data_IF_261509281723
#
_entry.id   IF_261509281723
#
_cell.length_a   1.000
_cell.length_b   1.000
_cell.length_c   1.000
_cell.angle_alpha   90.00
_cell.angle_beta   90.00
_cell.angle_gamma   90.00
#
_symmetry.space_group_name_H-M   'P 1'
#
loop_
_entity.id
_entity.type
_entity.pdbx_description
1 polymer ?
#
# COMPACT_ATOMS: atom_id res chain seq x y z
N UNK A 1 -31.69 -45.11 -25.72
CA UNK A 1 -31.75 -46.09 -24.62
C UNK A 1 -30.46 -44.70 -23.88
N UNK A 2 -31.03 -43.96 -22.39
CA UNK A 2 -30.48 -42.76 -21.81
C UNK A 2 -29.14 -43.34 -21.13
N UNK A 3 -28.51 -42.06 -21.35
CA UNK A 3 -27.06 -41.75 -20.47
C UNK A 3 -27.09 -42.53 -18.97
N UNK A 4 -28.56 -42.54 -18.72
CA UNK A 4 -28.89 -43.66 -17.26
C UNK A 4 -29.06 -44.78 -17.71
N UNK A 5 -29.07 -45.46 -18.28
CA UNK A 5 -28.97 -46.68 -18.44
C UNK A 5 -27.86 -47.61 -18.02
N UNK A 6 -26.46 -46.69 -18.99
CA UNK A 6 -25.43 -47.11 -18.85
C UNK A 6 -24.46 -47.20 -17.80
N UNK A 7 -24.82 -46.21 -16.53
CA UNK A 7 -24.70 -46.21 -15.39
C UNK A 7 -25.26 -46.83 -14.43
N UNK A 8 -26.57 -47.53 -14.58
CA UNK A 8 -26.64 -48.78 -13.70
C UNK A 8 -26.71 -49.63 -14.17
N UNK A 9 -26.49 -50.24 -15.84
CA UNK A 9 -25.79 -51.42 -16.04
C UNK A 9 -24.27 -51.23 -15.04
N UNK A 10 -23.22 -50.56 -15.66
CA UNK A 10 -21.98 -50.29 -14.99
C UNK A 10 -22.14 -50.89 -13.42
N UNK A 11 -23.05 -49.91 -12.99
CA UNK A 11 -22.93 -50.03 -10.82
C UNK A 11 -23.75 -51.53 -10.93
N UNK A 12 -24.33 -52.42 -11.91
CA UNK A 12 -24.67 -53.37 -11.30
C UNK A 12 -23.68 -54.35 -12.07
N UNK A 13 -22.99 -53.88 -12.68
CA UNK A 13 -21.68 -54.82 -13.20
C UNK A 13 -20.63 -55.23 -12.02
N UNK A 14 -20.29 -53.48 -11.50
CA UNK A 14 -19.42 -53.71 -10.64
C UNK A 14 -20.10 -54.45 -9.31
N UNK A 15 -21.25 -54.11 -8.88
CA UNK A 15 -21.86 -54.98 -7.43
C UNK A 15 -21.63 -56.41 -8.02
N UNK A 16 -22.16 -57.22 -8.75
CA UNK A 16 -22.35 -59.06 -8.96
C UNK A 16 -20.56 -58.68 -9.18
N UNK A 17 -19.80 -57.98 -9.57
CA UNK A 17 -18.12 -58.53 -9.63
C UNK A 17 -17.67 -58.48 -8.04
N UNK A 18 -17.60 -57.83 -7.38
CA UNK A 18 -17.77 -57.43 -6.05
C UNK A 18 -18.58 -58.97 -4.83
N UNK A 19 -19.68 -58.94 -5.48
CA UNK A 19 -20.14 -60.12 -4.98
C UNK A 19 -19.49 -61.38 -5.46
N UNK A 20 -18.87 -61.61 -6.46
CA UNK A 20 -18.49 -62.60 -7.67
C UNK A 20 -16.84 -62.58 -6.34
N UNK A 21 -16.05 -61.77 -6.29
CA UNK A 21 -15.05 -61.76 -5.74
C UNK A 21 -15.30 -62.34 -4.04
N UNK A 22 -16.33 -61.82 -3.54
CA UNK A 22 -16.80 -62.26 -1.80
C UNK A 22 -17.38 -63.78 -2.03
N UNK A 23 -18.01 -64.21 -2.68
CA UNK A 23 -18.80 -65.87 -2.80
C UNK A 23 -17.18 -66.39 -3.41
N UNK A 24 -16.15 -65.99 -4.21
CA UNK A 24 -14.53 -66.74 -4.67
C UNK A 24 -13.80 -67.21 -3.19
N UNK A 25 -13.73 -65.67 -2.54
CA UNK A 25 -13.08 -65.79 -1.30
C UNK A 25 -13.73 -66.23 -0.53
N UNK A 26 -14.56 -66.52 0.25
CA UNK A 26 -15.81 -67.59 1.00
C UNK A 26 -15.68 -68.77 0.30
N UNK A 27 -15.84 -69.33 -0.73
CA UNK A 27 -15.78 -70.53 -1.50
C UNK A 27 -13.95 -71.02 -1.14
N UNK A 28 -12.91 -70.11 -1.62
CA UNK A 28 -11.38 -70.65 -1.56
C UNK A 28 -11.26 -70.49 0.09
N UNK A 29 -11.90 -69.88 0.87
CA UNK A 29 -11.54 -69.70 2.33
C UNK A 29 -12.24 -71.32 2.70
N UNK A 30 -13.65 -71.70 2.53
CA UNK A 30 -14.58 -73.11 2.77
C UNK A 30 -13.43 -73.97 2.62
N UNK A 31 -12.70 -73.51 1.33
CA UNK A 31 -12.27 -74.97 0.30
C UNK A 31 -10.69 -75.23 1.24
N UNK A 32 -9.90 -74.05 1.54
CA UNK A 32 -8.74 -74.18 2.46
C UNK A 32 -9.17 -74.47 4.27
N UNK A 33 -10.72 -74.29 4.18
CA UNK A 33 -11.36 -74.76 6.06
C UNK A 33 -11.03 -75.98 5.76
N UNK A 34 -11.45 -76.65 4.40
CA UNK A 34 -11.61 -78.24 3.97
C UNK A 34 -10.67 -79.01 4.22
N UNK A 35 -9.34 -78.47 3.56
CA UNK A 35 -8.37 -78.99 3.71
C UNK A 35 -7.46 -79.52 5.02
N UNK A 36 -7.73 -77.91 5.62
CA UNK A 36 -7.05 -78.04 6.62
C UNK A 36 -8.07 -79.33 7.96
N UNK A 37 -9.14 -79.48 7.47
CA UNK A 37 -9.57 -80.61 8.18
C UNK A 37 -9.26 -81.64 7.99
N UNK A 38 -8.61 -82.11 7.18
CA UNK A 38 -7.90 -83.32 6.56
C UNK A 38 -6.85 -83.36 8.09
N UNK A 39 -6.23 -82.75 8.15
CA UNK A 39 -4.75 -82.55 9.11
C UNK A 39 -5.26 -82.33 10.73
N UNK A 40 -6.60 -81.88 10.86
CA UNK A 40 -7.23 -81.48 12.07
C UNK A 40 -8.12 -83.00 12.70
N UNK A 41 -7.62 -83.84 12.64
CA UNK A 41 -8.65 -84.86 13.13
C UNK A 41 -9.10 -85.26 14.63
N UNK A 42 -7.38 -84.71 15.01
CA UNK A 42 -7.02 -85.01 16.42
C UNK A 42 -6.34 -84.01 17.76
N UNK A 43 -7.30 -82.98 17.37
CA UNK A 43 -7.44 -81.73 18.49
C UNK A 43 -8.59 -80.96 18.51
N UNK A 44 -9.26 -81.14 19.21
CA UNK A 44 -10.60 -80.28 19.47
C UNK A 44 -10.08 -78.23 19.24
N UNK A 45 -9.82 -77.97 18.44
CA UNK A 45 -9.37 -76.74 18.40
C UNK A 45 -10.02 -75.77 17.26
N UNK A 46 -11.17 -76.11 16.34
CA UNK A 46 -11.85 -75.84 15.44
C UNK A 46 -12.45 -73.95 15.69
N UNK A 47 -13.18 -74.41 16.89
CA UNK A 47 -13.41 -72.98 17.37
C UNK A 47 -12.41 -71.88 17.56
N UNK A 48 -11.45 -72.22 18.29
CA UNK A 48 -10.26 -71.78 19.05
C UNK A 48 -9.48 -70.85 17.35
N UNK A 49 -9.55 -71.54 16.66
CA UNK A 49 -8.15 -71.16 15.09
C UNK A 49 -9.40 -70.63 14.34
N UNK A 50 -10.92 -70.58 14.40
CA UNK A 50 -11.55 -69.46 13.66
C UNK A 50 -11.86 -67.76 14.56
N UNK A 51 -11.82 -68.26 15.69
CA UNK A 51 -11.90 -67.39 16.67
C UNK A 51 -10.62 -66.27 16.50
N UNK A 52 -9.19 -67.05 16.43
CA UNK A 52 -8.31 -66.29 16.28
C UNK A 52 -8.27 -65.67 14.95
N UNK A 53 -8.42 -66.23 13.75
CA UNK A 53 -8.05 -65.67 12.52
C UNK A 53 -9.08 -64.25 12.25
N UNK A 54 -10.23 -64.21 12.58
CA UNK A 54 -11.27 -63.49 13.06
C UNK A 54 -11.04 -62.38 13.91
N UNK A 55 -10.26 -62.85 14.77
CA UNK A 55 -9.34 -61.99 15.59
C UNK A 55 -8.27 -61.02 15.21
N UNK A 56 -7.36 -61.27 14.18
CA UNK A 56 -6.35 -61.12 13.57
C UNK A 56 -6.79 -59.87 12.23
N UNK A 57 -7.61 -60.40 11.72
CA UNK A 57 -8.34 -59.80 10.49
C UNK A 57 -8.91 -58.74 11.31
N UNK A 58 -10.13 -58.87 12.20
CA UNK A 58 -10.71 -57.50 13.21
C UNK A 58 -9.05 -56.51 13.45
N UNK A 59 -8.12 -56.83 14.31
CA UNK A 59 -6.83 -56.09 14.27
C UNK A 59 -6.25 -55.45 13.15
N UNK A 60 -6.39 -56.11 12.24
CA UNK A 60 -5.71 -55.53 10.84
C UNK A 60 -6.47 -54.68 10.39
N UNK A 61 -8.18 -54.64 10.09
CA UNK A 61 -9.13 -53.63 10.31
C UNK A 61 -8.71 -52.54 11.34
N UNK A 62 -8.86 -52.82 12.46
CA UNK A 62 -8.63 -51.53 13.18
C UNK A 62 -7.35 -50.50 12.99
N UNK A 63 -6.55 -51.17 12.71
CA UNK A 63 -4.95 -50.98 12.41
C UNK A 63 -5.18 -50.32 10.91
N UNK A 64 -5.74 -50.71 9.93
CA UNK A 64 -5.50 -50.10 8.86
C UNK A 64 -6.83 -48.84 9.43
N UNK A 65 -8.19 -48.96 9.87
CA UNK A 65 -8.83 -47.89 10.16
C UNK A 65 -8.29 -46.47 11.10
N UNK A 66 -7.37 -46.92 11.85
CA UNK A 66 -6.38 -45.58 12.90
C UNK A 66 -5.85 -45.19 11.80
N UNK A 67 -4.90 -46.02 11.05
CA UNK A 67 -3.59 -45.37 9.98
C UNK A 67 -4.33 -44.67 9.01
N UNK A 68 -5.51 -44.82 8.15
CA UNK A 68 -5.92 -44.17 7.31
C UNK A 68 -7.10 -42.41 8.56
N UNK A 69 -6.95 -42.81 9.80
CA UNK A 69 -7.80 -41.60 10.47
C UNK A 69 -6.49 -40.36 10.77
N UNK A 70 -5.66 -41.20 11.47
CA UNK A 70 -4.27 -40.50 11.76
C UNK A 70 -3.62 -39.54 9.84
N UNK A 71 -3.88 -40.37 8.96
CA UNK A 71 -3.48 -39.89 7.64
C UNK A 71 -4.58 -38.64 7.08
N UNK A 72 -5.74 -38.68 7.47
CA UNK A 72 -6.15 -38.22 7.30
C UNK A 72 -6.28 -36.80 8.18
N UNK A 73 -6.04 -36.57 9.13
CA UNK A 73 -5.95 -35.61 10.21
C UNK A 73 -4.85 -34.98 10.40
N UNK A 74 -4.12 -35.65 9.93
CA UNK A 74 -2.47 -35.14 9.29
C UNK A 74 -2.55 -34.24 8.00
N UNK A 75 -3.31 -34.58 7.43
CA UNK A 75 -3.61 -34.20 5.83
C UNK A 75 -3.95 -32.39 6.30
N UNK A 76 -5.36 -32.69 7.02
CA UNK A 76 -6.12 -31.84 7.93
C UNK A 76 -5.26 -31.03 8.26
N UNK A 77 -4.33 -30.78 9.15
CA UNK A 77 -4.09 -30.21 10.04
C UNK A 77 -2.48 -29.61 9.14
N UNK A 78 -2.09 -29.69 8.08
CA UNK A 78 -1.02 -29.58 7.13
C UNK A 78 -1.89 -28.52 6.24
N UNK A 79 -3.36 -28.76 5.69
CA UNK A 79 -3.99 -27.64 5.17
C UNK A 79 -4.43 -26.54 6.19
N UNK A 80 -4.10 -26.91 7.44
CA UNK A 80 -5.00 -25.69 8.06
C UNK A 80 -4.28 -24.94 8.50
N UNK A 81 -2.87 -25.68 8.76
CA UNK A 81 -1.51 -24.39 8.87
C UNK A 81 -1.07 -23.84 7.19
N UNK A 82 -0.94 -24.59 6.69
CA UNK A 82 -0.32 -23.94 5.12
C UNK A 82 -1.42 -22.68 4.90
N UNK A 83 -2.80 -22.72 4.93
CA UNK A 83 -3.82 -21.26 5.10
C UNK A 83 -3.33 -20.62 6.42
N UNK A 84 -2.97 -20.77 7.03
CA UNK A 84 -3.02 -19.81 8.44
C UNK A 84 -1.39 -19.29 8.08
N UNK A 85 -0.52 -20.00 7.44
CA UNK A 85 0.42 -19.20 7.34
C UNK A 85 0.94 -18.45 6.06
N UNK A 86 0.00 -18.53 5.28
CA UNK A 86 0.12 -17.50 3.98
C UNK A 86 0.05 -16.09 4.56
N UNK A 87 1.04 -15.24 3.87
CA UNK A 87 1.08 -14.04 4.04
C UNK A 87 0.10 -13.25 3.06
N UNK A 88 -0.25 -13.99 1.79
CA UNK A 88 -1.65 -13.15 1.58
C UNK A 88 -2.81 -13.58 2.02
N UNK A 89 -3.67 -12.70 1.74
CA UNK A 89 -5.48 -12.75 2.01
C UNK A 89 -5.70 -13.83 1.10
N UNK A 90 -6.33 -15.10 1.79
CA UNK A 90 -7.04 -16.03 1.14
C UNK A 90 -8.42 -15.93 1.72
N UNK A 91 -9.52 -15.89 0.53
CA UNK A 91 -10.79 -15.52 0.90
C UNK A 91 -11.36 -16.71 -0.37
N UNK A 92 -12.73 -18.24 0.11
CA UNK A 92 -12.72 -18.89 -0.66
C UNK A 92 -14.73 -18.82 -0.34
N UNK A 93 -15.21 -18.60 -1.47
CA UNK A 93 -16.97 -18.12 -1.90
C UNK A 93 -17.32 -19.43 -2.43
N UNK A 94 -18.89 -20.17 -1.96
CA UNK A 94 -19.51 -20.69 -2.72
C UNK A 94 -20.48 -19.77 -3.29
N UNK A 95 -20.79 -20.51 -4.42
CA UNK A 95 -21.90 -20.29 -5.42
C UNK A 95 -23.27 -19.69 -4.88
N UNK A 96 -23.49 -19.98 -3.44
CA UNK A 96 -24.55 -19.44 -2.40
C UNK A 96 -24.04 -17.92 -1.87
N UNK A 97 -23.01 -17.71 -2.76
CA UNK A 97 -22.28 -16.51 -1.84
C UNK A 97 -21.83 -16.45 -0.41
N UNK A 98 -21.69 -17.44 0.30
CA UNK A 98 -21.30 -17.39 1.94
C UNK A 98 -19.43 -17.87 1.57
N UNK A 99 -18.79 -17.17 2.55
CA UNK A 99 -17.21 -16.84 2.72
C UNK A 99 -17.13 -18.50 3.76
N UNK A 100 -16.60 -19.82 2.97
CA UNK A 100 -16.00 -20.65 3.30
C UNK A 100 -14.80 -20.85 4.32
N UNK A 101 -13.76 -20.19 3.65
CA UNK A 101 -12.60 -19.94 4.24
C UNK A 101 -12.14 -18.32 4.20
N UNK A 102 -11.53 -17.82 4.95
CA UNK A 102 -10.87 -16.16 5.31
C UNK A 102 -9.82 -16.67 6.18
N UNK A 103 -8.35 -16.40 5.93
CA UNK A 103 -7.58 -16.75 6.36
C UNK A 103 -6.87 -15.32 7.17
N UNK A 104 -6.08 -15.35 8.66
CA UNK A 104 -5.99 -14.44 9.32
C UNK A 104 -4.69 -13.20 8.59
N UNK A 105 -4.65 -13.35 7.63
CA UNK A 105 -3.82 -12.34 6.71
C UNK A 105 -5.14 -11.68 6.11
N UNK A 106 -6.23 -12.24 5.54
CA UNK A 106 -6.94 -11.74 4.89
C UNK A 106 -7.87 -10.51 5.57
N UNK A 107 -8.53 -11.87 7.06
CA UNK A 107 -9.02 -10.72 8.07
C UNK A 107 -8.36 -9.38 8.48
N UNK A 108 -7.04 -9.49 8.65
CA UNK A 108 -6.20 -8.40 8.62
C UNK A 108 -6.18 -6.71 7.60
N UNK A 109 -6.08 -7.51 6.17
CA UNK A 109 -6.16 -6.54 5.11
C UNK A 109 -7.71 -6.34 5.25
N UNK A 110 -8.59 -6.38 5.22
CA UNK A 110 -9.54 -6.13 5.04
C UNK A 110 -10.61 -5.56 5.94
N UNK A 111 -9.23 -5.33 7.81
CA UNK A 111 -9.83 -4.58 8.86
C UNK A 111 -10.52 -5.27 9.74
N UNK A 112 -11.19 -6.78 9.62
CA UNK A 112 -12.24 -7.38 10.32
C UNK A 112 -11.33 -7.67 11.55
N UNK A 113 -12.57 -7.71 12.86
CA UNK A 113 -11.70 -8.43 13.72
C UNK A 113 -11.71 -9.89 13.89
N UNK A 114 -11.09 -10.60 14.51
CA UNK A 114 -10.29 -12.52 14.35
C UNK A 114 -11.65 -12.67 14.96
N UNK A 115 -12.65 -12.42 15.31
CA UNK A 115 -13.77 -13.50 15.84
C UNK A 115 -14.96 -12.74 14.98
N UNK A 116 -14.91 -12.19 13.74
CA UNK A 116 -15.99 -11.54 13.10
C UNK A 116 -16.09 -12.62 12.10
N UNK A 117 -17.79 -13.34 12.65
CA UNK A 117 -18.35 -14.28 11.87
C UNK A 117 -18.53 -14.07 10.28
N UNK A 118 -17.80 -15.37 9.88
CA UNK A 118 -18.63 -15.44 8.59
C UNK A 118 -19.80 -15.96 8.07
N UNK A 119 -20.35 -15.17 6.91
CA UNK A 119 -21.66 -14.92 6.54
C UNK A 119 -21.53 -14.70 4.91
N UNK A 120 -22.30 -14.06 4.47
CA UNK A 120 -22.03 -14.04 2.81
C UNK A 120 -20.40 -12.61 2.92
N UNK A 121 -20.41 -12.94 1.40
CA UNK A 121 -18.64 -11.75 1.69
C UNK A 121 -19.72 -10.34 1.24
N UNK A 122 -20.80 -10.17 0.61
CA UNK A 122 -21.32 -8.95 0.10
C UNK A 122 -21.20 -7.93 1.60
N UNK A 123 -21.62 -8.35 2.86
CA UNK A 123 -21.97 -7.39 3.78
C UNK A 123 -20.27 -7.19 4.29
N UNK A 124 -19.69 -8.66 4.41
CA UNK A 124 -18.27 -8.67 4.70
C UNK A 124 -17.27 -7.72 4.51
N UNK A 125 -17.76 -7.14 2.96
CA UNK A 125 -17.15 -6.88 1.74
C UNK A 125 -17.28 -5.19 1.75
N UNK A 126 -18.43 -5.00 2.58
CA UNK A 126 -18.90 -3.53 2.41
C UNK A 126 -18.12 -2.58 2.11
N UNK A 127 -17.02 -2.53 3.27
CA UNK A 127 -16.10 -1.69 2.96
C UNK A 127 -14.81 -1.66 1.98
N UNK A 128 -14.98 -3.17 1.30
CA UNK A 128 -13.88 -3.57 0.09
C UNK A 128 -14.77 -4.09 -1.14
N UNK A 129 -15.66 -3.04 -1.37
CA UNK A 129 -16.69 -3.47 -2.66
C UNK A 129 -15.96 -3.72 -4.48
N UNK A 130 -14.63 -2.79 -4.50
CA UNK A 130 -13.84 -3.25 -5.94
C UNK A 130 -13.37 -5.07 -5.73
N UNK A 131 -13.42 -4.93 -4.39
CA UNK A 131 -12.50 -6.88 -3.95
C UNK A 131 -14.16 -7.58 -4.33
N UNK A 132 -15.23 -7.47 -3.91
CA UNK A 132 -16.81 -8.11 -4.17
C UNK A 132 -16.79 -8.01 -5.75
N UNK A 133 -17.04 -6.64 -6.48
CA UNK A 133 -17.26 -6.82 -7.83
C UNK A 133 -16.41 -7.51 -8.69
N UNK A 134 -15.06 -7.78 -8.40
CA UNK A 134 -14.03 -8.78 -9.19
C UNK A 134 -14.49 -10.21 -8.86
N UNK A 135 -15.04 -10.62 -7.11
CA UNK A 135 -15.48 -11.95 -7.18
C UNK A 135 -16.82 -12.31 -7.97
N UNK A 136 -17.51 -11.28 -8.18
CA UNK A 136 -18.96 -11.49 -8.60
C UNK A 136 -18.62 -11.57 -10.17
N UNK A 137 -17.69 -10.83 -10.64
CA UNK A 137 -17.32 -10.89 -11.98
C UNK A 137 -16.88 -12.45 -12.27
N UNK A 138 -16.22 -12.97 -11.74
CA UNK A 138 -15.53 -14.16 -11.76
C UNK A 138 -16.31 -15.36 -11.60
N UNK A 139 -17.63 -15.38 -10.71
CA UNK A 139 -18.74 -16.33 -10.47
C UNK A 139 -19.32 -16.16 -11.68
N UNK A 140 -19.95 -14.88 -11.94
CA UNK A 140 -21.03 -15.05 -13.14
C UNK A 140 -19.85 -15.18 -14.54
N UNK A 141 -18.81 -14.97 -14.65
CA UNK A 141 -17.82 -15.43 -16.21
C UNK A 141 -17.29 -16.71 -16.04
N UNK A 142 -16.99 -17.38 -15.45
CA UNK A 142 -16.35 -18.47 -14.65
C UNK A 142 -14.61 -18.24 -15.52
N UNK A 143 -14.70 -17.12 -15.68
CA UNK A 143 -13.03 -17.01 -16.20
C UNK A 143 -12.04 -15.89 -14.89
N UNK A 144 -11.03 -16.71 -14.59
CA UNK A 144 -9.87 -16.21 -14.17
C UNK A 144 -9.46 -15.02 -14.00
N UNK A 145 -9.74 -14.24 -13.26
CA UNK A 145 -8.81 -12.88 -13.29
C UNK A 145 -7.42 -12.85 -11.93
N UNK A 146 -6.89 -12.15 -13.29
CA UNK A 146 -5.27 -12.88 -13.24
C UNK A 146 -4.38 -11.03 -12.89
N UNK A 147 -3.84 -11.03 -11.12
CA UNK A 147 -2.91 -9.72 -11.15
C UNK A 147 -4.09 -8.57 -10.92
N UNK A 148 -5.06 -8.72 -10.95
CA UNK A 148 -5.73 -7.08 -11.01
C UNK A 148 -5.33 -6.09 -9.96
N UNK A 149 -4.84 -4.74 -10.06
CA UNK A 149 -4.69 -3.86 -9.27
C UNK A 149 -5.84 -3.21 -8.74
N UNK A 150 -6.67 -3.22 -7.41
CA UNK A 150 -7.55 -2.17 -6.85
C UNK A 150 -7.04 -1.85 -5.66
N UNK A 151 -7.93 -0.40 -6.17
CA UNK A 151 -8.22 0.31 -4.78
C UNK A 151 -8.39 0.60 -3.94
N UNK A 152 -8.42 0.62 -2.73
CA UNK A 152 -9.64 0.47 -1.69
C UNK A 152 -9.92 1.51 -1.12
N UNK A 153 -11.30 2.40 -0.28
CA UNK A 153 -11.23 2.93 -0.07
C UNK A 153 -10.54 3.20 1.32
N UNK A 154 -10.36 4.59 1.06
CA UNK A 154 -9.09 4.78 2.75
C UNK A 154 -9.66 4.34 3.56
N UNK A 155 -9.44 3.73 4.57
CA UNK A 155 -10.04 3.66 5.95
C UNK A 155 -8.93 4.69 6.68
N UNK A 156 -9.33 5.84 7.30
CA UNK A 156 -7.90 6.78 7.95
C UNK A 156 -7.10 7.70 6.92
N UNK A 157 -8.09 7.93 6.02
CA UNK A 157 -7.19 8.90 4.90
C UNK A 157 -6.04 8.16 3.85
N UNK A 158 -5.84 6.88 4.18
CA UNK A 158 -4.46 6.33 3.18
C UNK A 158 -5.28 5.32 2.45
N UNK A 159 -5.46 5.42 0.94
CA UNK A 159 -5.69 4.54 -0.15
C UNK A 159 -5.29 3.35 0.10
N UNK A 160 -5.56 2.31 0.11
CA UNK A 160 -4.32 0.93 0.09
C UNK A 160 -4.66 0.07 -1.21
N UNK A 161 -3.86 -0.10 -2.06
CA UNK A 161 -3.55 -1.20 -2.94
C UNK A 161 -3.91 -2.05 -2.54
N UNK A 162 -5.07 -3.31 -3.49
CA UNK A 162 -4.52 -4.63 -3.23
C UNK A 162 -4.34 -5.70 -4.47
N UNK A 163 -3.35 -6.48 -4.83
CA UNK A 163 -3.26 -7.32 -5.55
C UNK A 163 -3.58 -8.37 -5.59
N UNK A 164 -4.58 -8.56 -6.86
CA UNK A 164 -6.02 -9.52 -6.38
C UNK A 164 -5.61 -10.22 -7.78
N UNK A 165 -5.83 -12.03 -7.21
CA UNK A 165 -5.87 -13.10 -8.51
C UNK A 165 -7.38 -13.87 -7.76
N UNK A 166 -8.74 -13.81 -8.72
CA UNK A 166 -9.71 -14.54 -8.26
C UNK A 166 -9.89 -15.96 -9.74
N UNK A 167 -9.85 -17.01 -9.12
CA UNK A 167 -10.12 -18.16 -10.10
C UNK A 167 -11.52 -18.66 -9.38
N UNK A 168 -12.03 -19.72 -10.25
CA UNK A 168 -13.52 -20.48 -9.99
C UNK A 168 -12.58 -21.35 -10.02
N UNK A 169 -13.75 -22.16 -8.93
CA UNK A 169 -12.87 -23.48 -8.07
C UNK A 169 -14.32 -24.27 -8.83
N UNK A 170 -13.93 -25.45 -9.21
CA UNK A 170 -14.71 -26.54 -9.80
C UNK A 170 -14.68 -28.19 -9.19
N UNK A 171 -15.50 -29.05 -9.57
CA UNK A 171 -15.64 -29.71 -8.60
C UNK A 171 -14.86 -31.11 -9.89
N UNK A 172 -14.39 -32.23 -9.88
CA UNK A 172 -13.62 -32.88 -10.24
C UNK A 172 -14.64 -33.06 -11.74
N UNK A 173 -15.50 -32.70 -11.80
CA UNK A 173 -16.50 -33.35 -13.05
C UNK A 173 -16.65 -31.84 -14.09
N UNK A 174 -16.22 -30.44 -13.34
CA UNK A 174 -15.53 -29.56 -14.46
C UNK A 174 -16.64 -28.43 -13.85
N UNK A 175 -18.20 -28.86 -12.86
CA UNK A 175 -18.88 -27.95 -12.70
C UNK A 175 -18.22 -26.91 -11.65
N UNK A 176 -19.04 -25.18 -11.75
CA UNK A 176 -18.29 -24.48 -10.87
C UNK A 176 -19.18 -24.81 -9.42
N UNK A 177 -17.85 -24.65 -8.76
CA UNK A 177 -18.58 -25.40 -6.95
C UNK A 177 -17.98 -23.33 -6.48
N UNK A 178 -17.62 -22.74 -6.48
CA UNK A 178 -17.21 -21.03 -5.83
C UNK A 178 -16.57 -20.71 -6.77
N UNK A 179 -15.61 -20.06 -5.65
CA UNK A 179 -14.50 -19.02 -5.73
C UNK A 179 -13.44 -19.09 -5.00
N UNK A 180 -11.89 -18.93 -5.53
CA UNK A 180 -11.10 -19.03 -4.28
C UNK A 180 -10.34 -17.24 -4.51
N UNK A 181 -10.26 -16.62 -4.03
CA UNK A 181 -9.16 -14.79 -4.07
C UNK A 181 -8.53 -15.23 -3.31
N UNK A 182 -7.14 -14.55 -4.05
CA UNK A 182 -5.92 -14.19 -3.81
C UNK A 182 -5.94 -12.95 -3.64
N UNK A 183 -5.32 -12.12 -1.95
CA UNK A 183 -5.13 -10.67 -2.40
C UNK A 183 -4.22 -10.66 -1.97
N UNK A 184 -3.34 -9.44 -2.04
CA UNK A 184 -1.86 -9.07 -1.21
C UNK A 184 -1.75 -7.36 -1.23
N UNK A 185 -1.40 -6.99 -0.27
CA UNK A 185 -1.05 -5.60 0.07
C UNK A 185 -0.02 -4.94 -0.85
N UNK A 186 -0.65 -4.37 -1.98
CA UNK A 186 0.32 -3.61 -2.48
C UNK A 186 0.52 -1.85 -2.36
N UNK A 187 0.42 -1.42 -1.14
CA UNK A 187 0.45 -0.29 -0.67
C UNK A 187 1.83 0.16 -0.70
N UNK A 188 2.67 -0.02 -0.44
CA UNK A 188 4.40 0.05 0.04
C UNK A 188 4.90 -0.41 -1.77
N UNK A 189 5.07 -1.32 -2.19
CA UNK A 189 5.23 -1.19 -3.24
C UNK A 189 4.63 -0.23 -4.65
N UNK A 190 3.62 0.00 -4.71
CA UNK A 190 2.84 1.36 -5.90
C UNK A 190 3.40 2.54 -5.31
N UNK A 191 3.41 2.93 -3.50
CA UNK A 191 4.43 3.79 -3.42
C UNK A 191 5.68 4.43 -3.25
N UNK A 192 6.41 3.14 -3.30
CA UNK A 192 7.80 2.81 -3.89
C UNK A 192 8.30 2.75 -5.57
N UNK A 193 7.29 2.76 -6.30
CA UNK A 193 6.97 2.65 -7.73
C UNK A 193 6.94 3.97 -8.20
N UNK A 194 6.09 4.89 -7.29
CA UNK A 194 5.57 6.48 -7.64
C UNK A 194 6.89 6.72 -7.14
N UNK A 195 7.46 6.68 -6.36
CA UNK A 195 8.85 7.44 -6.11
C UNK A 195 9.72 7.07 -6.48
N UNK A 196 9.80 5.89 -7.26
CA UNK A 196 10.68 6.03 -8.13
C UNK A 196 10.70 6.90 -9.59
N UNK A 197 9.55 6.21 -10.04
CA UNK A 197 9.20 7.45 -11.45
C UNK A 197 9.27 8.38 -11.10
N UNK A 198 8.94 9.10 -10.05
CA UNK A 198 8.85 10.95 -9.16
C UNK A 198 10.42 11.11 -9.47
N UNK A 199 11.31 10.04 -9.21
CA UNK A 199 13.07 10.39 -8.65
C UNK A 199 13.16 10.10 -10.02
N UNK A 200 13.08 9.46 -11.11
CA UNK A 200 13.38 9.69 -12.82
C UNK A 200 13.30 10.45 -13.55
N UNK A 201 11.73 10.87 -13.41
CA UNK A 201 11.18 12.43 -14.07
C UNK A 201 11.77 13.01 -14.02
N UNK A 202 12.14 13.42 -12.25
CA UNK A 202 13.00 14.74 -11.82
C UNK A 202 14.36 14.26 -12.47
N UNK A 203 14.73 13.60 -12.27
CA UNK A 203 16.22 13.17 -12.67
C UNK A 203 16.67 13.84 -14.10
N UNK A 204 15.77 13.31 -15.42
CA UNK A 204 15.80 13.55 -16.82
C UNK A 204 15.18 15.37 -16.73
N UNK A 205 14.32 15.93 -16.24
CA UNK A 205 14.24 17.28 -16.10
C UNK A 205 15.42 17.96 -16.10
N UNK A 206 16.68 17.65 -15.00
CA UNK A 206 17.36 18.07 -14.23
C UNK A 206 18.80 18.38 -15.43
N UNK A 207 18.40 17.07 -16.00
CA UNK A 207 19.71 16.99 -17.52
C UNK A 207 20.16 17.98 -18.24
N UNK A 208 18.40 17.74 -18.59
CA UNK A 208 18.56 18.48 -19.40
C UNK A 208 18.25 20.37 -19.95
N UNK A 209 18.07 20.90 -18.76
CA UNK A 209 18.24 22.20 -17.99
C UNK A 209 18.88 22.95 -17.61
N UNK A 210 20.14 22.15 -17.25
CA UNK A 210 21.45 22.82 -16.65
C UNK A 210 21.67 23.78 -17.54
N UNK A 211 22.05 23.33 -18.93
CA UNK A 211 22.41 24.27 -19.37
C UNK A 211 21.82 25.34 -20.30
N UNK A 212 20.14 25.14 -20.77
CA UNK A 212 19.55 26.20 -20.63
C UNK A 212 19.45 27.37 -19.45
N UNK A 213 19.36 26.81 -18.38
CA UNK A 213 19.32 28.18 -17.31
C UNK A 213 20.62 28.49 -17.32
N UNK A 214 21.44 27.80 -17.69
CA UNK A 214 22.86 29.04 -17.49
C UNK A 214 23.09 29.99 -18.42
N UNK A 215 21.97 29.94 -19.49
CA UNK A 215 21.89 30.95 -20.57
C UNK A 215 21.03 31.74 -20.24
N UNK A 216 19.89 31.48 -19.75
CA UNK A 216 18.65 32.24 -19.58
C UNK A 216 19.03 33.26 -18.19
N UNK A 217 20.05 32.23 -17.25
CA UNK A 217 20.35 33.49 -16.30
C UNK A 217 21.85 34.30 -16.30
N UNK A 218 22.49 34.36 -17.64
CA UNK A 218 23.18 35.16 -17.83
C UNK A 218 22.84 36.13 -18.77
N UNK A 219 21.65 36.30 -19.78
CA UNK A 219 20.87 36.95 -20.36
C UNK A 219 20.19 38.09 -19.35
N UNK A 220 19.01 37.42 -18.81
CA UNK A 220 18.68 38.24 -17.40
C UNK A 220 19.63 39.50 -16.76
N UNK A 221 20.50 38.76 -16.49
CA UNK A 221 22.10 39.57 -15.57
C UNK A 221 21.98 40.22 -16.24
N UNK A 222 22.65 40.04 -17.57
CA UNK A 222 23.18 41.22 -18.43
C UNK A 222 21.80 42.50 -18.89
N UNK A 223 20.56 41.94 -19.02
CA UNK A 223 19.55 43.07 -19.16
C UNK A 223 18.98 43.66 -17.81
N UNK A 224 18.97 43.03 -16.51
CA UNK A 224 19.27 43.61 -15.40
C UNK A 224 20.45 44.67 -15.24
N UNK A 225 21.92 44.63 -15.35
CA UNK A 225 23.21 45.31 -15.28
C UNK A 225 22.80 46.54 -16.17
N UNK A 226 22.12 46.18 -17.15
CA UNK A 226 22.02 47.54 -18.13
C UNK A 226 21.21 48.38 -17.38
N UNK A 227 19.62 47.66 -16.87
CA UNK A 227 18.92 48.48 -16.49
C UNK A 227 19.69 49.36 -14.80
N UNK A 228 20.31 48.76 -14.49
CA UNK A 228 20.74 48.89 -13.26
C UNK A 228 21.60 50.51 -13.41
N UNK A 229 22.62 50.18 -14.76
CA UNK A 229 23.09 51.47 -15.16
C UNK A 229 22.62 52.44 -15.51
N UNK A 230 21.17 52.62 -15.78
CA UNK A 230 20.29 53.81 -16.18
C UNK A 230 19.90 54.35 -14.40
N UNK A 231 20.17 55.58 -14.20
CA UNK A 231 20.41 56.71 -13.19
C UNK A 231 18.43 57.31 -13.68
N UNK A 232 17.93 56.46 -12.65
CA UNK A 232 16.52 56.93 -12.06
C UNK A 232 15.91 58.46 -11.69
N UNK A 233 17.63 58.91 -11.25
CA UNK A 233 17.00 60.22 -11.06
C UNK A 233 17.47 61.23 -12.29
N UNK A 234 18.37 60.95 -13.16
CA UNK A 234 18.44 61.89 -14.26
C UNK A 234 17.62 61.04 -15.59
N UNK A 235 16.41 60.25 -15.28
CA UNK A 235 15.92 60.24 -16.06
C UNK A 235 14.30 61.10 -16.10
N UNK A 236 14.10 61.07 -17.60
CA UNK A 236 12.84 61.97 -17.59
C UNK A 236 11.76 61.06 -16.77
N UNK A 237 10.54 61.80 -15.96
CA UNK A 237 9.85 60.83 -15.10
C UNK A 237 8.85 60.05 -15.69
N UNK A 238 8.76 60.28 -17.06
CA UNK A 238 7.57 59.23 -18.15
C UNK A 238 8.54 57.79 -18.26
N UNK A 239 9.73 57.91 -18.08
CA UNK A 239 10.55 56.95 -18.45
C UNK A 239 10.94 55.87 -16.88
N UNK A 240 10.84 56.38 -15.82
CA UNK A 240 11.24 55.52 -14.46
C UNK A 240 10.45 54.51 -14.26
N UNK A 241 9.06 54.34 -14.41
CA UNK A 241 8.41 53.47 -13.99
C UNK A 241 8.76 52.42 -14.84
N UNK A 242 9.11 52.80 -16.56
CA UNK A 242 9.77 51.55 -17.05
C UNK A 242 11.02 50.54 -16.99
N UNK A 243 11.78 51.79 -16.18
CA UNK A 243 13.13 50.91 -16.17
C UNK A 243 13.09 50.21 -14.19
N UNK A 244 12.22 50.83 -14.03
CA UNK A 244 11.89 50.33 -12.56
C UNK A 244 10.86 49.17 -12.76
N UNK A 245 10.11 48.64 -13.53
CA UNK A 245 9.43 48.00 -14.14
C UNK A 245 10.43 46.64 -14.60
N UNK A 246 11.24 47.13 -15.55
CA UNK A 246 12.47 46.36 -16.01
C UNK A 246 13.18 45.80 -14.95
N UNK A 247 13.70 46.19 -14.13
CA UNK A 247 14.54 46.08 -13.01
C UNK A 247 13.84 45.05 -12.00
N UNK A 248 12.66 45.17 -11.87
CA UNK A 248 11.84 44.58 -10.99
C UNK A 248 11.75 42.79 -12.29
N UNK A 249 10.71 43.03 -12.70
CA UNK A 249 10.87 41.84 -13.59
C UNK A 249 12.10 40.86 -14.22
N UNK A 250 13.04 41.37 -14.43
CA UNK A 250 14.30 40.82 -14.95
C UNK A 250 15.05 40.08 -13.15
N UNK A 251 14.73 41.00 -12.01
CA UNK A 251 15.10 40.17 -10.82
C UNK A 251 13.68 38.67 -10.19
N UNK A 252 12.47 39.08 -10.97
CA UNK A 252 11.79 38.00 -11.01
C UNK A 252 11.82 36.89 -11.36
N UNK A 253 12.39 37.15 -12.77
CA UNK A 253 12.61 35.99 -13.96
C UNK A 253 14.46 35.53 -13.03
N UNK A 254 15.21 36.12 -12.42
CA UNK A 254 16.48 35.63 -12.06
C UNK A 254 15.75 34.70 -11.11
N UNK A 255 15.16 35.01 -10.31
CA UNK A 255 14.37 34.21 -9.29
C UNK A 255 13.67 32.86 -9.55
N UNK A 256 12.59 32.94 -10.27
CA UNK A 256 12.26 31.94 -11.28
C UNK A 256 13.40 30.42 -12.09
N UNK A 257 14.63 31.20 -12.43
CA UNK A 257 15.29 30.33 -13.03
C UNK A 257 16.39 29.72 -12.12
N UNK A 258 16.40 30.75 -11.04
CA UNK A 258 17.00 30.11 -9.94
C UNK A 258 16.54 29.02 -9.36
N UNK A 259 15.29 28.85 -8.84
CA UNK A 259 14.73 28.10 -8.33
C UNK A 259 14.15 26.66 -9.06
N UNK A 260 14.03 26.76 -10.71
CA UNK A 260 14.36 25.77 -11.34
C UNK A 260 15.40 25.35 -11.28
N UNK A 261 16.48 25.80 -11.52
CA UNK A 261 17.96 25.34 -10.89
C UNK A 261 18.12 24.44 -10.05
N UNK A 262 17.59 24.77 -9.32
CA UNK A 262 17.49 24.31 -8.05
C UNK A 262 16.33 23.00 -8.07
N UNK A 263 15.02 23.12 -8.15
CA UNK A 263 14.68 22.13 -8.86
C UNK A 263 15.21 21.01 -9.74
N UNK A 264 15.59 21.32 -10.73
CA UNK A 264 16.09 20.65 -12.08
C UNK A 264 17.68 19.77 -11.76
N UNK A 265 18.51 20.15 -10.89
CA UNK A 265 19.59 19.49 -10.25
C UNK A 265 19.49 18.66 -9.48
N UNK A 266 20.06 17.30 -10.02
CA UNK A 266 20.07 15.82 -9.42
C UNK A 266 20.73 16.33 -7.81
N UNK A 267 19.47 15.41 -6.48
CA UNK A 267 19.86 16.05 -5.64
C UNK A 267 21.16 14.85 -5.04
N UNK A 268 22.42 15.18 -5.12
CA UNK A 268 23.28 15.18 -4.20
C UNK A 268 23.29 14.94 -2.95
N UNK A 269 23.08 13.94 -2.23
CA UNK A 269 22.55 14.52 -0.49
C UNK A 269 23.87 14.56 0.42
N UNK A 270 23.84 15.24 0.99
CA UNK A 270 25.07 15.67 2.11
C UNK A 270 24.23 14.69 3.16
N UNK A 271 24.22 13.44 3.21
CA UNK A 271 23.51 13.02 4.67
C UNK A 271 24.25 13.02 5.52
N UNK A 272 23.96 13.87 6.86
CA UNK A 272 24.29 13.70 7.99
C UNK A 272 23.46 13.78 9.03
N UNK A 273 23.80 13.38 10.46
CA UNK A 273 22.66 13.76 11.52
C UNK A 273 21.73 15.19 11.30
N UNK A 274 20.99 15.34 11.56
CA UNK A 274 20.02 16.75 11.53
C UNK A 274 18.79 16.64 12.67
N UNK A 275 19.17 17.69 13.79
CA UNK A 275 17.80 18.03 14.11
C UNK A 275 16.73 18.70 13.43
N UNK A 276 15.40 17.81 13.68
CA UNK A 276 14.63 18.53 12.88
C UNK A 276 13.65 19.43 13.26
N UNK A 277 14.16 19.40 14.81
CA UNK A 277 13.53 21.07 15.79
C UNK A 277 14.11 21.73 15.65
N UNK A 278 15.74 22.18 15.09
CA UNK A 278 16.41 23.04 14.72
C UNK A 278 16.11 23.47 13.74
N UNK A 279 15.96 22.61 12.69
CA UNK A 279 15.18 23.05 11.03
C UNK A 279 14.10 23.69 11.22
N UNK A 280 12.81 23.50 12.24
CA UNK A 280 12.09 23.63 12.52
C UNK A 280 11.48 25.18 12.81
N UNK A 281 12.32 25.70 14.24
CA UNK A 281 12.76 26.24 14.60
C UNK A 281 12.89 27.43 13.94
N UNK A 282 14.03 27.43 13.19
CA UNK A 282 14.59 28.07 12.16
C UNK A 282 13.97 28.72 10.97
N UNK A 283 13.07 27.73 10.28
CA UNK A 283 11.88 28.04 9.68
C UNK A 283 10.86 29.15 10.06
N UNK A 284 10.64 28.71 11.28
CA UNK A 284 9.42 29.54 11.72
C UNK A 284 10.23 31.07 11.89
N UNK A 285 11.34 30.77 12.59
CA UNK A 285 11.44 32.41 13.31
C UNK A 285 12.03 33.41 11.66
N UNK A 286 12.17 32.66 10.27
CA UNK A 286 12.58 33.39 8.88
C UNK A 286 11.19 34.56 8.82
N UNK A 287 10.01 34.08 9.45
CA UNK A 287 8.31 34.59 8.99
C UNK A 287 7.89 34.84 10.33
N UNK A 288 8.38 34.54 11.63
CA UNK A 288 7.68 35.20 12.71
C UNK A 288 7.26 36.32 13.10
N UNK A 289 8.61 37.30 12.08
CA UNK A 289 8.53 39.15 12.70
C UNK A 289 7.14 39.35 11.76
N UNK A 290 6.90 38.63 10.25
CA UNK A 290 6.06 38.91 9.46
C UNK A 290 4.87 38.64 10.00
N UNK A 291 4.28 37.49 10.19
CA UNK A 291 3.66 37.43 11.12
C UNK A 291 3.00 38.17 12.14
N UNK A 292 3.94 38.02 13.12
CA UNK A 292 3.63 39.36 14.40
C UNK A 292 3.30 40.53 13.34
N UNK A 293 3.64 41.28 12.64
CA UNK A 293 3.21 42.39 12.26
C UNK A 293 1.93 42.39 12.03
N UNK A 294 1.29 41.07 11.78
CA UNK A 294 -0.14 41.16 11.10
C UNK A 294 -1.01 40.47 12.03
N UNK A 295 -0.47 40.74 13.36
CA UNK A 295 -1.28 40.09 14.36
C UNK A 295 -1.01 38.41 14.91
N UNK A 296 -0.17 37.56 14.15
CA UNK A 296 -0.59 36.65 14.16
C UNK A 296 0.84 35.66 14.42
N UNK A 297 1.22 34.95 15.03
CA UNK A 297 2.27 34.20 15.29
C UNK A 297 2.45 32.62 14.25
N UNK A 298 3.88 32.03 14.36
CA UNK A 298 4.08 30.94 14.27
C UNK A 298 4.38 30.41 15.50
N UNK A 299 4.18 28.88 15.90
CA UNK A 299 4.24 27.77 16.96
C UNK A 299 5.27 26.72 16.58
N UNK A 300 6.40 26.11 16.82
CA UNK A 300 6.49 24.79 17.06
C UNK A 300 6.50 24.48 18.16
N UNK A 301 5.82 22.65 18.10
CA UNK A 301 5.40 22.36 19.04
C UNK A 301 5.58 20.56 18.96
N UNK A 302 5.71 19.57 19.83
CA UNK A 302 6.11 17.83 19.71
C UNK A 302 7.25 18.02 20.03
N UNK A 303 7.18 16.25 19.33
CA UNK A 303 8.64 15.77 19.63
C UNK A 303 9.05 15.67 18.66
N UNK A 304 10.71 16.05 17.97
CA UNK A 304 11.06 15.80 16.97
C UNK A 304 12.47 15.06 16.93
N UNK A 305 12.52 14.26 16.31
CA UNK A 305 13.54 13.36 16.27
C UNK A 305 14.81 13.50 15.20
N UNK A 306 16.29 12.94 16.06
CA UNK A 306 17.20 13.11 14.60
C UNK A 306 17.12 12.41 13.56
N UNK A 307 17.67 12.71 12.26
CA UNK A 307 17.34 11.89 11.41
C UNK A 307 18.60 12.01 10.61
N UNK A 308 18.62 10.98 9.74
CA UNK A 308 20.00 11.18 8.31
C UNK A 308 19.37 11.98 7.35
N UNK A 309 20.10 13.21 7.25
CA UNK A 309 19.04 13.93 6.39
C UNK A 309 20.21 15.10 5.44
N UNK A 310 20.01 15.62 4.96
CA UNK A 310 20.69 17.01 4.28
C UNK A 310 20.13 18.68 4.68
N UNK A 311 21.19 19.10 5.98
CA UNK A 311 20.38 20.30 6.58
C UNK A 311 19.68 21.34 5.61
N UNK A 312 20.56 21.95 4.89
CA UNK A 312 20.46 22.74 3.77
C UNK A 312 19.35 22.60 2.89
N UNK A 313 18.58 21.18 2.89
CA UNK A 313 17.79 21.05 1.48
C UNK A 313 16.51 21.01 2.52
N UNK A 314 16.48 20.12 3.51
CA UNK A 314 15.51 19.72 4.53
C UNK A 314 14.75 21.21 5.47
N UNK A 315 15.78 22.46 5.31
CA UNK A 315 15.80 23.63 5.79
C UNK A 315 14.62 24.61 4.98
N UNK A 316 15.86 23.97 3.34
CA UNK A 316 14.94 24.93 2.10
C UNK A 316 13.16 24.42 1.98
N UNK A 317 12.76 22.99 2.62
CA UNK A 317 11.73 23.26 2.19
C UNK A 317 10.85 23.24 3.30
N UNK A 318 11.33 23.13 4.66
CA UNK A 318 10.50 23.59 5.66
C UNK A 318 10.08 25.25 5.61
N UNK A 319 11.56 26.07 5.39
CA UNK A 319 11.30 27.52 4.81
C UNK A 319 10.29 27.74 3.65
N UNK A 320 10.26 27.48 2.59
CA UNK A 320 9.13 26.86 1.40
C UNK A 320 7.72 26.86 1.96
N UNK A 321 7.23 25.33 3.13
CA UNK A 321 5.88 25.37 3.45
C UNK A 321 5.59 26.31 4.47
N UNK A 322 6.39 26.68 5.33
CA UNK A 322 5.88 27.45 6.52
C UNK A 322 5.98 29.54 5.78
N UNK A 323 6.25 29.70 4.85
CA UNK A 323 6.38 30.99 3.64
C UNK A 323 5.09 30.90 2.56
N UNK A 324 4.68 29.80 2.14
CA UNK A 324 3.74 29.07 1.43
C UNK A 324 2.55 29.79 2.69
N UNK A 325 2.42 28.91 3.87
CA UNK A 325 1.26 29.38 4.69
C UNK A 325 1.31 30.85 5.50
N UNK A 326 2.59 31.60 5.46
CA UNK A 326 2.16 33.00 5.69
C UNK A 326 1.23 33.82 4.71
N UNK A 327 1.46 33.03 3.52
CA UNK A 327 1.30 33.85 2.11
C UNK A 327 -0.36 33.58 2.36
N UNK A 328 -0.63 32.47 2.35
CA UNK A 328 -1.92 32.27 2.15
C UNK A 328 -2.99 32.66 3.36
N UNK A 329 -2.59 32.74 4.09
CA UNK A 329 -3.12 33.32 5.45
C UNK A 329 -3.45 35.38 5.01
N UNK A 330 -2.11 35.33 4.64
CA UNK A 330 -2.16 37.16 3.95
C UNK A 330 -3.23 36.99 3.03
N UNK A 331 -2.95 36.58 2.21
CA UNK A 331 -4.20 36.51 0.89
C UNK A 331 -5.43 36.18 1.15
N UNK A 332 -6.02 35.72 2.28
CA UNK A 332 -7.18 35.94 2.77
C UNK A 332 -7.25 36.15 3.88
N UNK A 333 -6.96 37.76 4.28
CA UNK A 333 -6.89 38.61 5.17
C UNK A 333 -7.43 38.38 6.50
N UNK A 334 -6.30 36.92 7.07
CA UNK A 334 -6.44 36.56 8.65
C UNK A 334 -5.21 36.68 9.15
N UNK A 335 -5.70 36.97 10.26
CA UNK A 335 -4.04 37.19 10.91
C UNK A 335 -3.28 35.91 11.08
N UNK A 336 -2.19 35.68 10.76
CA UNK A 336 -1.40 34.28 10.45
C UNK A 336 -1.28 33.68 11.37
N UNK A 337 -2.41 32.65 11.57
CA UNK A 337 -1.50 31.02 12.73
C UNK A 337 -0.99 30.06 12.29
N UNK A 338 0.33 30.06 12.26
CA UNK A 338 0.67 28.52 11.83
C UNK A 338 1.90 28.07 12.47
N UNK A 339 1.43 26.17 12.79
CA UNK A 339 1.95 25.61 13.68
C UNK A 339 2.68 24.62 13.05
N UNK A 340 3.99 24.54 13.63
CA UNK A 340 4.93 23.38 13.09
C UNK A 340 4.60 22.29 14.27
N UNK A 341 4.11 21.01 14.07
CA UNK A 341 3.60 20.32 14.81
C UNK A 341 4.77 19.11 14.68
N UNK A 342 5.57 18.39 15.49
CA UNK A 342 6.36 16.97 15.02
C UNK A 342 5.38 15.65 16.02
N UNK A 343 6.09 14.60 15.56
CA UNK A 343 5.37 13.58 16.13
C UNK A 343 6.33 12.48 15.87
N UNK A 344 6.75 11.38 17.13
CA UNK A 344 7.31 10.06 16.28
C UNK A 344 6.37 9.17 16.28
N UNK A 345 6.34 8.93 15.21
CA UNK A 345 5.24 7.21 14.71
C UNK A 345 6.18 6.04 15.16
N UNK A 346 6.66 5.64 16.46
CA UNK A 346 6.95 4.53 16.81
C UNK A 346 7.02 3.03 16.13
N UNK A 347 5.68 2.96 15.92
CA UNK A 347 5.53 1.08 14.98
C UNK A 347 6.23 1.58 13.44
N UNK A 348 6.10 2.31 13.04
CA UNK A 348 6.72 2.84 11.89
C UNK A 348 8.41 3.27 11.62
N UNK A 349 9.11 3.69 12.93
CA UNK A 349 10.07 4.55 12.84
C UNK A 349 10.42 5.50 12.27
N UNK A 350 9.32 6.72 11.99
CA UNK A 350 9.22 7.28 11.28
C UNK A 350 8.94 9.24 11.94
N UNK A 351 9.35 10.04 11.47
CA UNK A 351 9.17 11.46 12.52
C UNK A 351 8.28 11.79 11.07
N UNK A 352 6.93 12.01 11.86
CA UNK A 352 5.90 13.25 11.15
C UNK A 352 6.10 14.21 11.55
N UNK A 353 6.08 15.71 10.91
CA UNK A 353 5.98 16.60 10.38
C UNK A 353 4.82 17.45 9.92
N UNK A 354 3.99 18.00 10.60
CA UNK A 354 2.43 18.91 10.01
C UNK A 354 2.92 19.91 10.19
N UNK A 355 2.86 20.88 8.72
CA UNK A 355 2.63 22.36 8.89
C UNK A 355 1.08 22.63 8.45
N UNK A 356 0.68 23.08 9.54
CA UNK A 356 -0.32 23.92 9.51
C UNK A 356 -1.11 24.92 9.66
N UNK A 357 -1.82 25.70 8.76
CA UNK A 357 -1.98 26.98 8.64
C UNK A 357 -3.61 27.48 9.04
N UNK A 358 -3.78 28.55 9.18
CA UNK A 358 -5.62 28.52 9.33
C UNK A 358 -6.04 29.84 8.18
N UNK A 359 -5.58 29.61 6.74
CA UNK A 359 -5.42 30.10 5.21
C UNK A 359 -6.73 29.45 4.85
N UNK A 360 -7.02 29.96 3.77
CA UNK A 360 -8.20 29.85 2.78
C UNK A 360 -8.58 27.84 3.05
N UNK A 361 -7.07 27.28 2.87
CA UNK A 361 -7.42 25.54 2.67
C UNK A 361 -6.88 25.19 1.14
N UNK A 362 -7.45 24.49 0.62
CA UNK A 362 -6.85 24.03 -0.64
C UNK A 362 -8.07 23.04 -0.91
N UNK A 363 -8.64 23.85 -2.14
CA UNK A 363 -9.76 23.02 -2.90
C UNK A 363 -9.53 21.79 -3.43
N UNK A 364 -10.27 21.14 -3.28
CA UNK A 364 -10.43 19.33 -3.36
C UNK A 364 -9.79 18.82 -5.36
N UNK A 365 -9.99 19.67 -6.24
CA UNK A 365 -9.62 19.53 -7.71
C UNK A 365 -8.05 20.40 -7.49
N UNK A 366 -7.80 21.14 -6.53
CA UNK A 366 -6.22 21.25 -6.73
C UNK A 366 -5.16 20.31 -6.44
N UNK A 367 -5.35 19.57 -5.39
CA UNK A 367 -5.18 18.65 -4.14
C UNK A 367 -3.55 17.76 -5.31
N UNK A 368 -4.49 17.05 -6.20
CA UNK A 368 -3.83 16.56 -6.66
C UNK A 368 -2.94 16.47 -8.03
N UNK A 369 -2.74 18.46 -8.51
CA UNK A 369 -1.94 19.45 -9.12
C UNK A 369 -0.98 19.70 -8.61
N UNK A 370 -0.78 20.19 -6.93
CA UNK A 370 -0.49 21.11 -6.09
C UNK A 370 1.18 20.88 -5.98
N UNK A 371 1.59 19.30 -6.56
CA UNK A 371 3.07 19.27 -6.77
C UNK A 371 3.25 19.18 -7.39
N UNK A 372 2.50 19.58 -9.27
CA UNK A 372 3.12 19.31 -9.64
C UNK A 372 3.96 20.72 -10.21
N UNK A 373 5.18 20.42 -11.24
CA UNK A 373 6.11 22.37 -11.08
C UNK A 373 5.09 23.32 -12.15
N UNK A 374 5.20 23.93 -11.91
CA UNK A 374 4.82 25.49 -12.67
C UNK A 374 3.04 25.15 -11.97
N UNK A 375 2.83 24.74 -11.37
CA UNK A 375 1.47 24.88 -10.88
C UNK A 375 1.45 26.06 -9.77
N UNK A 376 0.43 26.97 -9.89
CA UNK A 376 -0.11 27.94 -9.09
C UNK A 376 -1.16 28.37 -8.94
N UNK A 377 -1.54 28.70 -7.96
CA UNK A 377 -2.94 29.61 -7.84
C UNK A 377 -2.91 31.16 -7.67
N UNK A 378 -1.58 31.39 -7.15
CA UNK A 378 -1.10 32.78 -7.07
C UNK A 378 -0.56 33.24 -8.03
N UNK A 379 -1.31 35.14 -8.11
CA UNK A 379 -0.89 35.84 -8.97
C UNK A 379 0.75 36.04 -9.55
N UNK A 380 1.37 35.94 -8.29
CA UNK A 380 3.25 36.02 -8.12
C UNK A 380 3.66 34.55 -7.93
N UNK A 381 3.17 33.69 -7.83
CA UNK A 381 3.53 32.44 -7.97
C UNK A 381 4.51 31.79 -8.97
N UNK A 382 5.42 30.86 -8.97
CA UNK A 382 6.53 30.46 -9.60
C UNK A 382 5.91 29.17 -10.27
N UNK A 383 5.14 28.07 -8.86
CA UNK A 383 4.54 26.86 -8.98
C UNK A 383 5.49 26.03 -8.81
N UNK A 384 6.82 26.21 -8.33
CA UNK A 384 8.29 25.90 -8.24
C UNK A 384 8.10 25.08 -6.49
N UNK A 385 7.59 25.98 -5.23
CA UNK A 385 8.35 26.07 -4.14
C UNK A 385 7.67 25.02 -3.76
N UNK A 386 6.27 23.96 -3.91
CA UNK A 386 6.02 22.92 -3.76
C UNK A 386 6.48 21.71 -3.71
N UNK A 387 6.32 21.78 -5.59
CA UNK A 387 7.29 20.84 -6.65
C UNK A 387 8.82 20.63 -5.55
N UNK A 388 9.53 21.54 -5.36
CA UNK A 388 10.87 22.00 -4.39
C UNK A 388 10.71 21.07 -3.35
N UNK A 389 9.29 20.83 -2.55
CA UNK A 389 9.44 20.53 -1.12
C UNK A 389 9.32 19.04 -1.29
N UNK A 390 8.26 18.57 -2.32
CA UNK A 390 8.61 16.93 -2.29
C UNK A 390 8.99 16.46 -3.03
N UNK A 391 9.98 17.35 -3.95
CA UNK A 391 11.71 16.71 -4.22
C UNK A 391 12.63 16.01 -3.38
N UNK A 392 12.40 17.08 -2.52
CA UNK A 392 13.64 17.04 -1.14
C UNK A 392 13.12 16.04 -0.17
N UNK A 393 11.71 15.78 0.14
CA UNK A 393 11.31 15.07 0.79
C UNK A 393 11.31 13.68 0.13
N UNK A 394 10.98 13.52 -1.09
CA UNK A 394 11.69 12.35 -1.52
C UNK A 394 12.95 11.70 -2.03
N UNK A 395 13.76 12.63 -2.01
CA UNK A 395 14.77 12.24 -1.89
C UNK A 395 15.48 11.71 -0.78
N UNK A 396 15.08 12.46 0.59
CA UNK A 396 15.14 12.06 1.53
C UNK A 396 14.62 10.37 1.96
N UNK A 397 13.85 9.81 1.14
CA UNK A 397 12.99 8.73 1.39
C UNK A 397 11.77 9.02 2.11
N UNK A 398 11.69 9.81 2.12
CA UNK A 398 10.10 10.90 2.85
C UNK A 398 9.07 10.41 2.11
N UNK A 399 7.60 10.96 2.68
CA UNK A 399 6.36 11.25 1.68
C UNK A 399 6.02 12.47 2.35
N UNK A 400 5.52 13.81 1.24
CA UNK A 400 4.22 14.32 1.86
C UNK A 400 3.26 13.85 1.58
N UNK A 401 2.17 15.07 2.00
CA UNK A 401 0.39 14.68 1.90
C UNK A 401 -0.03 15.99 1.98
N UNK A 402 -0.87 16.24 1.60
CA UNK A 402 -1.97 17.65 1.84
C UNK A 402 -3.29 17.41 2.51
N UNK A 403 -3.66 17.67 3.44
CA UNK A 403 -5.02 17.57 4.32
C UNK A 403 -5.78 19.02 4.90
N UNK A 404 -6.77 19.04 5.66
CA UNK A 404 -7.45 20.32 6.17
C UNK A 404 -6.83 20.55 7.68
N UNK A 405 -6.45 21.74 7.70
CA UNK A 405 -5.97 21.68 9.24
C UNK A 405 -7.00 22.01 9.97
N UNK A 406 -7.26 21.82 11.23
CA UNK A 406 -8.61 21.95 12.38
C UNK A 406 -8.66 23.29 12.23
N UNK A 407 -7.85 24.19 11.96
CA UNK A 407 -8.09 25.82 11.67
C UNK A 407 -9.39 25.96 10.32
N UNK A 408 -9.09 25.02 9.55
CA UNK A 408 -9.72 25.79 8.30
C UNK A 408 -9.01 25.64 7.51
N UNK A 409 -7.61 26.15 7.57
CA UNK A 409 -6.27 26.18 6.51
C UNK A 409 -5.64 24.99 5.92
N UNK A 410 -4.70 24.81 5.32
CA UNK A 410 -4.10 23.86 4.96
C UNK A 410 -3.16 22.90 5.96
N UNK A 411 -3.08 21.39 6.02
CA UNK A 411 -2.21 20.82 5.85
C UNK A 411 -1.01 20.22 5.62
N UNK A 412 0.15 20.46 5.67
CA UNK A 412 0.79 19.74 4.93
C UNK A 412 1.83 18.97 5.71
N UNK A 413 1.41 17.41 5.39
CA UNK A 413 2.06 16.69 6.13
C UNK A 413 3.63 15.48 5.73
N UNK A 414 4.39 15.82 6.09
CA UNK A 414 5.58 15.01 6.50
C UNK A 414 5.75 13.60 7.01
N UNK A 415 6.45 12.64 6.63
CA UNK A 415 6.95 11.78 7.26
C UNK A 415 8.43 11.33 6.75
N UNK A 416 9.41 11.36 7.38
CA UNK A 416 11.11 10.75 7.21
C UNK A 416 10.94 10.25 7.71
N UNK A 417 11.74 8.65 7.17
CA UNK A 417 12.51 7.93 8.16
C UNK A 417 13.48 8.13 9.07
N UNK A 418 13.27 7.53 10.63
CA UNK A 418 14.83 8.09 11.12
C UNK A 418 15.36 6.62 11.62
N UNK A 419 16.47 7.58 11.60
CA UNK A 419 17.53 6.29 11.33
C UNK A 419 17.70 5.27 12.83
N UNK A 420 17.31 3.93 12.47
CA UNK A 420 17.60 3.21 13.52
C UNK A 420 18.68 3.53 14.47
N UNK A 421 19.08 3.71 15.50
CA UNK A 421 20.17 3.73 16.33
C UNK A 421 20.17 2.64 16.30
N UNK A 422 21.71 2.47 15.78
CA UNK A 422 22.44 0.69 16.25
C UNK A 422 23.25 0.68 17.60
N UNK A 423 22.36 0.85 18.58
CA UNK A 423 22.74 0.15 19.57
C UNK A 423 22.72 -1.36 19.77
N UNK A 424 23.79 -1.74 19.37
CA UNK A 424 23.90 -3.39 19.54
C UNK A 424 24.20 -3.06 20.71
N UNK A 425 24.07 -3.94 21.45
CA UNK A 425 24.49 -4.16 22.93
C UNK A 425 25.79 -4.82 22.92
#
# INVERSE_FOLDING_TARGET
MTQTGYAFLGLTAIVAALVGIVVFAMLRFVAAARDARGHLRESGGEGAFMAAALQETMARLKLQERAMAERAEASERLSSEIVISLTAGLLVVDLGRQVRILNPAGRRMLGLAADHPLGSYLPLLKNAMPLANVIEECLRTGQPIVRRALEMPAHNQVTSHLGVTVSSLTDPVGNPHGAICLFTDLTNVMAMEEQLRLKDSLARVGELTAGIAHEFRNGLATIHGYARLLDLDTLPPTYRPYVEGIRQETASLGQIVTNFLTFARPAQLALAPVELEAIAERAAEEVRGDARTRGGDVVVRGSFPTIEGDDVLLRQAFSNLVRNALEACVEAGKAPSIIIDGAIDGNQCTARISVLDNGPGIAPASRERLFRPFFTTKKQGTGLGLALVQKIIVSHNGRIAVGISPSGGASFQISLPVARSSTLP
#
